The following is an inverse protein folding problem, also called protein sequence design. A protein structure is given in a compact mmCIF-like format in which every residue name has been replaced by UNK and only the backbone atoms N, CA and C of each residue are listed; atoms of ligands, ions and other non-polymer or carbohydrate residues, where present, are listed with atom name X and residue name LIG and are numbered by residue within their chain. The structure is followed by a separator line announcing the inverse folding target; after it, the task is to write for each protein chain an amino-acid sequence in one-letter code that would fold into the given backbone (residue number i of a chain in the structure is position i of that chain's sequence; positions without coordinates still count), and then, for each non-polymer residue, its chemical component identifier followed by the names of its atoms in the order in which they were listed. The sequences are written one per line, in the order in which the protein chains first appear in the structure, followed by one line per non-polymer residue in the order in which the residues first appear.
data_IF_484828503032
#
_entry.id   IF_484828503032
#
_cell.length_a   1.000
_cell.length_b   1.000
_cell.length_c   1.000
_cell.angle_alpha   90.00
_cell.angle_beta   90.00
_cell.angle_gamma   90.00
#
_symmetry.space_group_name_H-M   'P 1'
#
loop_
_entity.id
_entity.type
_entity.pdbx_description
1 polymer ?
#
# COMPACT_ATOMS: atom_id res chain seq x y z
N UNK A 1 72.11 6.30 8.73
CA UNK A 1 71.66 5.05 7.76
C UNK A 1 70.33 4.20 8.28
N UNK A 2 69.97 4.59 9.50
CA UNK A 2 68.94 3.84 10.55
C UNK A 2 67.45 4.56 9.70
N UNK A 3 67.42 5.65 9.95
CA UNK A 3 66.27 6.51 9.59
C UNK A 3 65.53 6.49 8.37
N UNK A 4 65.42 5.99 6.97
CA UNK A 4 64.40 5.35 6.64
C UNK A 4 63.66 4.67 6.45
N UNK A 5 64.34 3.45 7.44
CA UNK A 5 63.46 2.25 7.27
C UNK A 5 62.18 2.27 8.08
N UNK A 6 61.73 3.12 9.05
CA UNK A 6 60.70 3.38 9.59
C UNK A 6 59.39 3.90 8.59
N UNK A 7 59.74 4.88 7.75
CA UNK A 7 58.42 5.47 7.10
C UNK A 7 58.00 4.54 6.18
N UNK A 8 58.58 3.58 6.07
CA UNK A 8 57.45 2.66 4.72
C UNK A 8 56.60 1.79 5.35
N UNK A 9 56.37 1.68 6.68
CA UNK A 9 55.72 0.46 7.11
C UNK A 9 54.19 0.90 7.86
N UNK A 10 54.07 2.36 7.77
CA UNK A 10 53.13 3.21 8.19
C UNK A 10 51.64 3.11 6.77
N UNK A 11 52.01 2.50 5.75
CA UNK A 11 50.96 2.83 4.62
C UNK A 11 49.76 1.73 4.23
N UNK A 12 50.26 0.47 5.11
CA UNK A 12 49.52 -0.78 4.45
C UNK A 12 48.58 -1.09 5.80
N UNK A 13 47.79 0.21 6.59
CA UNK A 13 46.54 0.01 7.65
C UNK A 13 45.63 0.43 7.17
N UNK A 14 45.12 0.78 6.05
CA UNK A 14 44.09 1.01 5.13
C UNK A 14 42.70 0.42 4.56
N UNK A 15 43.15 -0.79 4.90
CA UNK A 15 41.96 -2.11 4.87
C UNK A 15 40.47 -1.80 5.50
N UNK A 16 40.05 -0.04 5.02
CA UNK A 16 38.78 0.17 5.29
C UNK A 16 37.73 -0.82 5.46
N UNK A 17 37.00 -1.57 6.41
CA UNK A 17 35.91 -2.55 6.51
C UNK A 17 34.60 -1.65 5.85
N UNK A 18 34.07 -1.68 4.75
CA UNK A 18 33.54 -1.19 3.87
C UNK A 18 32.35 -2.05 5.12
N UNK A 19 31.20 -0.82 5.40
CA UNK A 19 29.98 -1.29 5.96
C UNK A 19 29.21 -2.13 5.36
N UNK A 20 29.16 -3.43 6.07
CA UNK A 20 27.78 -3.96 5.32
C UNK A 20 26.59 -3.37 5.14
N UNK A 21 26.05 -3.54 3.81
CA UNK A 21 24.94 -2.65 3.85
C UNK A 21 23.59 -3.74 4.55
N UNK A 22 22.42 -3.02 5.32
CA UNK A 22 21.88 -3.93 5.99
C UNK A 22 20.95 -4.52 4.79
N UNK A 23 20.59 -6.22 5.10
CA UNK A 23 20.05 -6.77 4.06
C UNK A 23 19.43 -6.11 3.87
N UNK A 24 18.43 -6.34 1.94
CA UNK A 24 16.88 -5.71 1.68
C UNK A 24 16.14 -6.68 1.68
N UNK A 25 14.51 -6.05 2.66
CA UNK A 25 13.92 -6.54 2.96
C UNK A 25 13.68 -7.74 2.58
N UNK A 26 13.05 -8.47 2.96
CA UNK A 26 12.20 -10.04 2.14
C UNK A 26 11.49 -9.42 1.23
N UNK A 27 11.38 -9.98 -0.38
CA UNK A 27 10.18 -9.59 -0.77
C UNK A 27 8.70 -9.93 -0.36
N UNK A 28 8.17 -8.91 -0.16
CA UNK A 28 6.47 -9.08 -0.09
C UNK A 28 5.68 -9.72 -1.11
N UNK A 29 5.64 -11.86 -0.80
CA UNK A 29 4.77 -12.28 -1.75
C UNK A 29 3.56 -11.98 -1.83
N UNK A 30 3.14 -11.58 -3.30
CA UNK A 30 1.54 -11.33 -3.51
C UNK A 30 0.90 -12.31 -4.57
N UNK A 31 -0.47 -12.26 -4.34
CA UNK A 31 -0.87 -13.08 -5.09
C UNK A 31 -1.57 -12.33 -6.18
N UNK A 32 -1.17 -11.12 -6.28
CA UNK A 32 -1.28 -10.12 -7.45
C UNK A 32 -0.26 -10.30 -7.92
N UNK A 33 -0.22 -10.52 -9.50
CA UNK A 33 0.84 -10.00 -10.34
C UNK A 33 1.11 -8.54 -10.73
N UNK A 34 1.97 -7.81 -10.97
CA UNK A 34 2.35 -6.46 -11.16
C UNK A 34 1.57 -5.58 -12.43
N UNK A 35 1.05 -6.64 -13.59
CA UNK A 35 0.28 -6.50 -14.40
C UNK A 35 -1.14 -6.18 -13.95
N UNK A 36 -1.47 -7.42 -12.90
CA UNK A 36 -2.92 -6.94 -12.32
C UNK A 36 -3.36 -6.08 -11.40
N UNK A 37 -1.92 -5.67 -10.79
CA UNK A 37 -1.96 -4.12 -9.78
C UNK A 37 -2.19 -2.95 -10.62
N UNK A 38 -1.78 -3.41 -11.78
CA UNK A 38 -1.70 -2.16 -12.79
C UNK A 38 -3.42 -1.66 -13.27
N UNK A 39 -3.68 -3.19 -13.50
CA UNK A 39 -5.45 -3.93 -13.95
C UNK A 39 -6.34 -2.79 -12.59
N UNK A 40 -5.93 -3.40 -11.53
CA UNK A 40 -6.94 -2.79 -10.57
C UNK A 40 -6.49 -1.16 -9.90
N UNK A 41 -5.58 -0.91 -10.27
CA UNK A 41 -5.18 0.79 -10.16
C UNK A 41 -6.41 1.37 -11.10
N UNK A 42 -5.89 0.64 -12.21
CA UNK A 42 -6.96 1.77 -13.67
C UNK A 42 -8.25 1.67 -13.30
N UNK A 43 -8.84 0.38 -13.50
CA UNK A 43 -10.27 0.33 -12.82
C UNK A 43 -10.75 0.68 -11.83
N UNK A 44 -9.81 0.94 -10.43
CA UNK A 44 -10.29 2.26 -9.41
C UNK A 44 -10.61 2.83 -9.67
N UNK A 45 -9.74 3.64 -10.73
CA UNK A 45 -9.91 5.16 -11.05
C UNK A 45 -11.32 5.06 -11.86
N UNK A 46 -11.33 4.28 -12.57
CA UNK A 46 -12.29 3.88 -13.57
C UNK A 46 -13.72 4.19 -12.55
N UNK A 47 -13.87 4.00 -11.61
CA UNK A 47 -15.20 4.07 -10.96
C UNK A 47 -15.23 5.47 -9.82
N UNK A 48 -14.23 6.08 -9.97
CA UNK A 48 -15.02 7.69 -9.84
C UNK A 48 -15.90 8.40 -10.00
N UNK A 49 -16.78 8.70 -9.20
CA UNK A 49 -17.91 9.02 -9.27
C UNK A 49 -19.16 8.24 -9.51
N UNK A 50 -18.95 6.71 -9.07
CA UNK A 50 -19.87 5.92 -9.00
C UNK A 50 -20.55 6.30 -7.85
N UNK A 51 -21.58 6.28 -7.39
CA UNK A 51 -22.92 6.51 -6.33
C UNK A 51 -22.26 5.65 -4.87
N UNK A 52 -21.85 6.43 -3.85
CA UNK A 52 -22.00 5.48 -2.61
C UNK A 52 -23.28 4.59 -2.11
N UNK A 53 -23.49 3.32 -1.52
CA UNK A 53 -24.13 2.64 -1.45
C UNK A 53 -23.95 1.88 -0.34
N UNK A 54 -24.11 1.59 1.06
CA UNK A 54 -23.94 0.99 2.15
C UNK A 54 -24.65 -0.63 1.65
N UNK A 55 -23.40 -1.49 1.61
CA UNK A 55 -23.84 -3.00 1.26
C UNK A 55 -23.48 -2.69 -0.43
N UNK A 56 -23.20 -1.84 -0.93
CA UNK A 56 -23.05 -1.82 -2.36
C UNK A 56 -21.74 -2.64 -3.02
N UNK A 57 -22.12 -3.19 -4.19
CA UNK A 57 -20.79 -3.90 -4.34
C UNK A 57 -20.29 -3.80 -5.96
N UNK A 58 -21.48 -2.78 -6.56
CA UNK A 58 -21.15 -3.03 -8.54
C UNK A 58 -21.30 -1.82 -8.89
N UNK A 59 -21.16 -1.17 -10.18
CA UNK A 59 -20.57 -0.35 -10.56
C UNK A 59 -22.43 0.42 -10.51
N UNK A 60 -23.16 -0.07 -10.99
CA UNK A 60 -24.91 -0.11 -11.21
C UNK A 60 -25.34 0.04 -9.98
N UNK A 61 -25.38 -0.45 -8.52
CA UNK A 61 -25.89 -0.34 -7.76
C UNK A 61 -24.98 0.21 -6.60
N UNK A 62 -24.17 0.95 -6.97
CA UNK A 62 -22.71 1.81 -5.97
C UNK A 62 -22.19 0.85 -4.94
N UNK A 63 -20.75 1.64 -4.12
CA UNK A 63 -19.85 0.95 -3.57
C UNK A 63 -20.51 1.50 -2.06
N UNK A 64 -20.17 0.25 -1.16
CA UNK A 64 -19.46 0.66 0.31
C UNK A 64 -17.67 0.56 0.05
N UNK A 65 -16.65 0.93 0.96
CA UNK A 65 -15.27 1.03 0.73
C UNK A 65 -15.29 -0.71 0.36
N UNK A 66 -15.46 -1.67 1.36
CA UNK A 66 -15.12 -3.14 0.83
C UNK A 66 -15.77 -3.88 -0.14
N UNK A 67 -17.00 -3.18 -0.65
CA UNK A 67 -17.52 -3.50 -2.12
C UNK A 67 -16.61 -2.88 -3.04
N UNK A 68 -16.38 -2.13 -3.09
CA UNK A 68 -15.53 -1.29 -4.21
C UNK A 68 -14.00 -2.02 -4.39
N UNK A 69 -13.33 -2.13 -3.31
CA UNK A 69 -12.27 -3.65 -2.93
C UNK A 69 -12.63 -4.62 -3.73
N UNK A 70 -13.53 -5.26 -3.07
CA UNK A 70 -14.06 -6.71 -3.56
C UNK A 70 -14.31 -6.93 -4.91
N UNK A 71 -15.14 -6.10 -5.22
CA UNK A 71 -15.55 -6.14 -7.05
C UNK A 71 -14.45 -6.23 -8.18
N UNK A 72 -13.25 -4.97 -7.33
CA UNK A 72 -12.11 -4.51 -8.11
C UNK A 72 -10.96 -6.04 -8.21
N UNK A 73 -11.18 -6.38 -7.49
CA UNK A 73 -9.90 -8.06 -7.29
C UNK A 73 -10.40 -8.77 -7.93
N UNK A 74 -11.89 -9.03 -7.44
CA UNK A 74 -12.56 -10.31 -8.27
C UNK A 74 -12.10 -9.76 -9.71
N UNK A 75 -12.83 -8.34 -10.04
CA UNK A 75 -12.73 -8.37 -11.44
C UNK A 75 -11.38 -8.52 -12.41
N UNK A 76 -10.41 -8.05 -11.60
CA UNK A 76 -9.12 -7.93 -12.28
C UNK A 76 -7.80 -9.05 -12.00
N UNK A 77 -8.15 -9.75 -10.65
CA UNK A 77 -7.41 -10.54 -10.28
C UNK A 77 -8.04 -12.05 -9.78
N UNK A 78 -9.27 -12.06 -9.94
CA UNK A 78 -9.37 -12.74 -9.30
C UNK A 78 -10.03 -13.46 -8.13
N UNK A 79 -9.58 -12.94 -7.43
CA UNK A 79 -9.34 -12.86 -5.84
C UNK A 79 -11.36 -12.45 -5.23
N UNK A 80 -10.75 -12.97 -4.24
CA UNK A 80 -12.09 -12.85 -3.47
C UNK A 80 -12.33 -12.18 -2.04
N UNK A 81 -11.74 -11.00 -1.60
CA UNK A 81 -11.56 -9.98 -1.38
C UNK A 81 -12.90 -10.18 0.18
N UNK A 82 -12.48 -10.07 1.29
CA UNK A 82 -13.38 -9.77 2.61
C UNK A 82 -14.10 -8.65 2.09
N UNK A 83 -15.89 -8.68 2.49
CA UNK A 83 -16.79 -8.29 2.60
C UNK A 83 -16.56 -6.84 3.88
N UNK A 84 -16.00 -7.26 5.09
CA UNK A 84 -15.57 -6.27 5.80
C UNK A 84 -14.50 -5.23 6.27
N UNK A 85 -14.25 -4.46 6.57
CA UNK A 85 -12.54 -3.33 6.53
C UNK A 85 -11.93 -4.41 7.45
N UNK A 86 -12.90 -4.66 9.06
CA UNK A 86 -11.79 -5.26 9.94
C UNK A 86 -11.35 -6.64 9.53
N UNK A 87 -12.14 -7.13 8.33
CA UNK A 87 -11.56 -8.66 7.74
C UNK A 87 -10.62 -8.73 7.08
N UNK A 88 -10.80 -7.36 6.23
CA UNK A 88 -9.17 -6.85 5.10
C UNK A 88 -7.70 -6.25 6.09
N UNK A 89 -7.87 -6.58 7.25
CA UNK A 89 -6.87 -6.32 7.86
C UNK A 89 -6.05 -8.14 7.83
N UNK A 90 -6.51 -8.83 7.74
CA UNK A 90 -6.32 -10.31 7.98
C UNK A 90 -5.71 -10.61 6.16
N UNK A 91 -6.18 -9.54 5.32
CA UNK A 91 -6.38 -10.02 3.85
C UNK A 91 -4.81 -9.10 3.33
N UNK A 92 -3.80 -10.65 2.31
CA UNK A 92 -2.80 -10.07 2.17
C UNK A 92 -1.77 -9.90 3.01
N UNK A 93 -0.31 -9.32 2.56
CA UNK A 93 0.61 -9.32 3.56
C UNK A 93 1.02 -7.74 4.12
N UNK A 94 1.02 -7.60 5.54
CA UNK A 94 1.33 -6.40 6.08
C UNK A 94 2.17 -5.39 5.34
N UNK A 95 2.71 -4.73 4.81
CA UNK A 95 3.83 -3.88 4.51
C UNK A 95 4.10 -2.05 5.08
N UNK A 96 5.55 -2.22 4.89
CA UNK A 96 6.05 -1.05 5.29
C UNK A 96 5.47 0.25 4.61
N UNK A 97 5.21 1.53 5.03
CA UNK A 97 4.95 2.49 3.52
C UNK A 97 6.44 2.80 2.73
N UNK A 98 7.57 2.39 3.16
CA UNK A 98 8.44 2.34 1.85
C UNK A 98 8.02 0.97 0.93
N UNK A 99 7.63 0.31 0.97
CA UNK A 99 7.26 -0.78 0.11
C UNK A 99 5.79 -0.98 -1.02
N UNK A 100 5.10 -0.11 -0.51
CA UNK A 100 3.72 0.92 -0.99
C UNK A 100 3.81 0.81 -2.59
N UNK A 101 2.59 0.56 -3.26
CA UNK A 101 2.64 0.40 -4.67
C UNK A 101 1.44 0.59 -5.06
N UNK A 102 1.23 0.80 -6.54
CA UNK A 102 -0.11 0.93 -7.06
C UNK A 102 -0.81 -0.38 -7.07
N UNK A 103 -2.20 -0.42 -6.73
CA UNK A 103 -3.02 -1.83 -6.57
C UNK A 103 -2.55 -2.35 -5.06
N UNK A 104 -2.18 -1.93 -4.01
CA UNK A 104 -2.17 -2.05 -2.56
C UNK A 104 -3.32 -1.19 -2.22
N UNK A 105 -3.20 -2.04 -0.71
CA UNK A 105 -4.56 -1.51 0.19
C UNK A 105 -4.15 -0.54 1.35
N UNK A 106 -4.87 0.74 1.35
CA UNK A 106 -4.49 1.23 2.42
C UNK A 106 -5.88 1.29 3.55
N UNK A 107 -5.39 0.99 4.78
CA UNK A 107 -7.11 0.30 5.87
C UNK A 107 -6.50 1.64 7.21
N UNK A 108 -7.78 2.57 7.39
CA UNK A 108 -7.33 3.63 8.17
C UNK A 108 -8.48 3.17 9.20
N UNK A 109 -7.72 3.34 10.80
CA UNK A 109 -8.18 3.31 12.19
C UNK A 109 -8.23 4.03 12.86
N UNK A 110 -8.55 4.14 14.19
CA UNK A 110 -8.47 5.16 15.53
C UNK A 110 -7.90 3.97 16.43
N UNK A 111 -7.15 3.57 16.69
CA UNK A 111 -6.52 2.26 18.08
C UNK A 111 -7.40 0.91 17.97
N UNK A 112 -7.93 0.87 17.13
CA UNK A 112 -8.95 -0.36 16.83
C UNK A 112 -8.53 -0.94 15.50
N UNK A 113 -9.52 -1.79 15.05
CA UNK A 113 -9.65 -2.37 13.66
C UNK A 113 -9.90 -1.26 12.53
N UNK A 114 -9.40 -1.58 11.35
CA UNK A 114 -10.13 -0.14 10.81
C UNK A 114 -11.27 0.10 10.31
N UNK A 115 -11.90 1.14 10.11
CA UNK A 115 -13.23 1.35 10.10
C UNK A 115 -13.03 1.70 8.47
N UNK A 116 -12.12 2.29 7.59
CA UNK A 116 -12.30 2.23 6.53
C UNK A 116 -10.95 1.75 5.23
N UNK A 117 -11.20 1.38 4.15
CA UNK A 117 -10.35 0.81 3.53
C UNK A 117 -9.91 2.35 1.94
N UNK A 118 -8.97 1.96 1.16
CA UNK A 118 -8.72 1.96 -0.04
C UNK A 118 -7.97 1.04 -0.69
N UNK A 119 -8.16 1.69 -2.29
CA UNK A 119 -6.91 1.07 -3.10
C UNK A 119 -5.86 2.44 -3.31
N UNK A 120 -4.75 1.94 -3.29
CA UNK A 120 -3.62 2.99 -3.27
C UNK A 120 -3.06 2.69 -4.83
N UNK A 121 -3.15 3.78 -4.85
CA UNK A 121 -3.13 4.33 -7.13
C UNK A 121 -1.71 5.15 -6.94
N UNK A 122 -0.81 5.00 -6.23
CA UNK A 122 0.17 5.89 -6.56
C UNK A 122 0.13 7.38 -5.75
N UNK A 123 1.77 7.69 -5.89
CA UNK A 123 1.97 9.30 -5.67
C UNK A 123 0.79 9.82 -4.25
N UNK A 124 1.16 8.99 -2.88
CA UNK A 124 0.06 9.18 -1.80
C UNK A 124 -0.86 9.27 -2.34
N UNK A 125 -1.94 8.72 -3.04
CA UNK A 125 -3.40 8.98 -3.29
C UNK A 125 -3.87 7.47 -3.52
N UNK A 126 -5.37 7.31 -3.25
CA UNK A 126 -5.93 6.31 -3.04
C UNK A 126 -7.85 6.75 -3.59
N UNK A 127 -7.98 5.78 -3.78
CA UNK A 127 -9.59 5.83 -4.71
C UNK A 127 -10.66 4.34 -3.76
N UNK A 128 -11.71 5.32 -2.99
CA UNK A 128 -12.25 4.97 -2.00
C UNK A 128 -13.88 5.12 -1.77
N UNK A 129 -14.39 4.62 -1.33
CA UNK A 129 -15.78 4.78 -1.34
C UNK A 129 -16.58 5.29 -0.31
N UNK A 130 -16.22 7.01 -0.11
CA UNK A 130 -16.77 7.08 1.58
C UNK A 130 -18.18 7.71 1.76
N UNK A 131 -19.09 7.02 2.90
CA UNK A 131 -20.24 7.52 3.20
C UNK A 131 -20.47 8.89 3.17
N UNK A 132 -19.48 9.72 3.52
CA UNK A 132 -19.31 10.99 3.62
C UNK A 132 -19.01 11.50 2.37
N UNK A 133 -19.84 12.91 1.27
CA UNK A 133 -19.61 12.52 0.14
C UNK A 133 -20.20 12.02 -0.68
N UNK A 134 -20.54 10.78 -0.77
CA UNK A 134 -21.83 10.09 -1.40
C UNK A 134 -21.46 9.28 -2.52
N UNK A 135 -19.95 9.06 -2.90
CA UNK A 135 -19.68 8.98 -4.21
C UNK A 135 -17.72 8.57 -4.26
N UNK A 136 -17.51 7.24 -4.90
CA UNK A 136 -16.03 6.94 -5.15
C UNK A 136 -15.45 8.21 -5.66
N UNK A 137 -13.89 8.38 -5.01
CA UNK A 137 -13.51 9.59 -5.34
C UNK A 137 -12.07 9.01 -5.05
N UNK A 138 -11.06 9.99 -5.18
CA UNK A 138 -10.03 9.79 -5.23
C UNK A 138 -9.07 10.84 -4.17
N UNK A 139 -8.65 10.39 -2.74
CA UNK A 139 -7.76 11.40 -2.13
C UNK A 139 -6.32 11.39 -1.74
N UNK A 140 -6.27 12.24 -0.93
CA UNK A 140 -4.51 12.11 -0.23
C UNK A 140 -4.54 11.33 0.69
N UNK A 141 -3.24 10.80 0.80
CA UNK A 141 -3.17 9.86 2.20
C UNK A 141 -2.64 11.03 3.36
N UNK A 142 -1.81 12.32 2.76
CA UNK A 142 -1.48 13.34 3.43
C UNK A 142 -2.66 14.61 3.62
N UNK A 143 -3.87 14.40 3.28
CA UNK A 143 -4.88 15.37 3.19
C UNK A 143 -5.26 14.98 4.85
N UNK A 144 -5.94 16.48 5.64
CA UNK A 144 -5.90 16.65 6.83
C UNK A 144 -6.75 15.56 7.82
N UNK A 145 -7.64 14.97 7.09
CA UNK A 145 -8.56 14.11 7.34
C UNK A 145 -7.38 12.49 7.87
N UNK A 146 -7.36 12.13 6.70
CA UNK A 146 -6.19 10.82 6.71
C UNK A 146 -5.46 10.78 7.52
N UNK A 147 -4.38 11.79 7.53
CA UNK A 147 -3.05 12.35 8.01
C UNK A 147 -3.50 12.34 9.58
N UNK A 148 -4.69 12.50 9.81
CA UNK A 148 -4.75 11.79 11.73
C UNK A 148 -5.00 11.01 12.29
N UNK A 149 -5.20 9.67 10.97
CA UNK A 149 -5.47 8.25 11.59
C UNK A 149 -4.53 7.64 11.51
N UNK A 150 -4.69 6.42 11.96
CA UNK A 150 -3.70 5.07 12.02
C UNK A 150 -3.78 4.77 10.80
N UNK A 151 -2.79 4.75 9.88
CA UNK A 151 -2.81 3.83 8.25
C UNK A 151 -1.96 2.95 8.66
N UNK A 152 -2.28 1.59 7.78
CA UNK A 152 -1.93 0.36 7.76
C UNK A 152 -2.06 -0.47 5.95
N UNK A 153 -1.17 -0.89 5.56
CA UNK A 153 -0.85 -1.16 4.26
C UNK A 153 -1.14 -2.67 3.99
N UNK A 154 -1.59 -3.09 2.84
CA UNK A 154 -1.35 -4.64 2.34
C UNK A 154 -1.10 -4.68 1.05
N UNK A 155 -1.05 -6.43 1.00
CA UNK A 155 -0.94 -6.62 -0.15
C UNK A 155 -1.11 -8.20 -0.81
N UNK A 156 -2.56 -8.10 -1.64
CA UNK A 156 -3.11 -8.89 -1.19
C UNK A 156 -2.68 -10.02 -2.30
#
# INVERSE_FOLDING_TARGET
RWSIALALAALLAACGTRPVAPPAPAPVVSQVSEEQAQHVTITALGLVGTPYRYGGNTPQGGFDCSGLIAWVYRTEAGLQAPRTVAALQGWGQPLPANQLRSGDLVLFGNGGPPTHAGIYVGEGRFVHAPSTGGQVRMDRLDARHWARQQVSYRRP
#
